data_IF_472155089731
#
_entry.id   IF_472155089731
#
_cell.length_a   1.000
_cell.length_b   1.000
_cell.length_c   1.000
_cell.angle_alpha   90.00
_cell.angle_beta   90.00
_cell.angle_gamma   90.00
#
_symmetry.space_group_name_H-M   'P 1'
#
loop_
_entity.id
_entity.type
_entity.pdbx_description
1 polymer ?
#
# COMPACT_ATOMS: atom_id res chain seq x y z
N UNK A 1 8.22 9.03 -5.33
CA UNK A 1 6.71 8.82 -5.87
C UNK A 1 6.86 8.80 -7.43
N UNK A 2 7.42 9.60 -8.31
CA UNK A 2 7.89 9.87 -9.45
C UNK A 2 8.54 8.09 -10.50
N UNK A 3 9.77 7.95 -9.71
CA UNK A 3 10.31 6.55 -9.61
C UNK A 3 8.99 5.51 -9.43
N UNK A 4 7.95 5.20 -8.20
CA UNK A 4 7.39 4.18 -7.64
C UNK A 4 6.07 4.35 -8.61
N UNK A 5 5.44 5.69 -9.67
CA UNK A 5 4.85 5.65 -10.60
C UNK A 5 5.02 4.89 -11.97
N UNK A 6 6.32 5.46 -12.34
CA UNK A 6 7.12 4.35 -13.50
C UNK A 6 7.65 3.43 -13.54
N UNK A 7 7.66 2.34 -12.65
CA UNK A 7 7.63 1.17 -12.27
C UNK A 7 7.22 0.43 -11.72
N UNK A 8 5.44 0.75 -11.89
CA UNK A 8 4.17 0.16 -10.80
C UNK A 8 3.46 0.18 -11.83
N UNK A 9 2.25 -0.42 -11.10
CA UNK A 9 0.67 -0.04 -11.45
C UNK A 9 0.36 1.17 -11.83
N UNK A 10 1.11 2.05 -11.42
CA UNK A 10 0.69 3.32 -11.17
C UNK A 10 -0.67 3.92 -10.14
N UNK A 11 -1.12 2.22 -9.61
CA UNK A 11 -2.59 2.08 -8.50
C UNK A 11 -1.84 2.49 -7.21
N UNK A 12 -1.46 3.64 -6.76
CA UNK A 12 -0.85 3.88 -5.53
C UNK A 12 -1.90 3.77 -4.56
N UNK A 13 -1.13 2.51 -3.57
CA UNK A 13 -2.35 2.64 -2.06
C UNK A 13 -1.44 3.33 -1.23
N UNK A 14 -2.21 3.37 -0.01
CA UNK A 14 -1.39 3.98 1.36
C UNK A 14 -2.01 2.68 2.33
N UNK A 15 -1.29 1.58 2.71
CA UNK A 15 -1.14 1.24 3.79
C UNK A 15 -1.48 2.05 5.24
N UNK A 16 -2.62 1.91 5.82
CA UNK A 16 -2.73 2.29 7.18
C UNK A 16 -3.05 1.32 8.25
N UNK A 17 -2.55 2.13 9.74
CA UNK A 17 -3.11 1.24 11.04
C UNK A 17 -4.56 1.47 10.85
N UNK A 18 -5.41 0.63 11.64
CA UNK A 18 -6.71 0.76 11.75
C UNK A 18 -6.91 2.44 13.00
N UNK A 19 -6.03 2.68 13.67
CA UNK A 19 -6.03 3.80 14.79
C UNK A 19 -5.88 5.02 13.68
N UNK A 20 -5.19 4.89 12.89
CA UNK A 20 -5.13 5.80 11.53
C UNK A 20 -6.11 6.17 10.55
N UNK A 21 -6.91 5.21 10.27
CA UNK A 21 -8.15 5.05 9.44
C UNK A 21 -9.30 5.61 10.07
N UNK A 22 -9.37 5.68 11.29
CA UNK A 22 -10.36 5.46 12.39
C UNK A 22 -10.06 7.56 12.77
N UNK A 23 -8.96 8.21 13.20
CA UNK A 23 -8.24 9.00 13.61
C UNK A 23 -8.88 10.02 12.40
N UNK A 24 -8.53 9.73 11.18
CA UNK A 24 -8.39 10.48 9.80
C UNK A 24 -9.59 10.40 9.32
N UNK A 25 -10.98 9.45 9.65
CA UNK A 25 -12.28 9.38 9.00
C UNK A 25 -11.94 8.74 7.73
N UNK A 26 -11.31 8.24 7.35
CA UNK A 26 -11.52 6.95 6.61
C UNK A 26 -12.24 6.02 6.44
N UNK A 27 -13.37 6.00 6.19
CA UNK A 27 -14.53 4.68 5.47
C UNK A 27 -14.17 4.28 4.99
N UNK A 28 -14.43 2.69 5.03
CA UNK A 28 -13.95 1.44 3.84
C UNK A 28 -14.74 1.92 2.54
N UNK A 29 -13.89 1.58 1.38
CA UNK A 29 -15.10 2.30 0.14
C UNK A 29 -16.46 2.05 0.39
N UNK A 30 -16.69 0.48 -0.07
CA UNK A 30 -17.85 -0.36 -0.20
C UNK A 30 -18.21 -0.65 1.29
N UNK A 31 -19.10 -1.04 1.55
CA UNK A 31 -20.02 -1.93 2.67
C UNK A 31 -19.71 -3.47 2.71
N UNK A 32 -20.05 -4.01 1.40
CA UNK A 32 -19.66 -5.01 1.15
C UNK A 32 -18.35 -5.30 0.05
N UNK A 33 -17.70 -5.88 0.99
CA UNK A 33 -15.97 -5.88 -0.18
C UNK A 33 -16.25 -7.32 -0.80
N UNK A 34 -16.29 -7.21 -2.33
CA UNK A 34 -16.11 -8.69 -3.50
C UNK A 34 -14.69 -8.67 -3.76
N UNK A 35 -14.05 -8.05 -3.15
CA UNK A 35 -12.68 -8.63 -3.70
C UNK A 35 -12.01 -9.67 -2.88
N UNK A 36 -11.26 -10.59 -3.71
CA UNK A 36 -10.96 -12.29 -3.32
C UNK A 36 -10.42 -12.31 -1.84
N UNK A 37 -9.47 -11.12 -1.84
CA UNK A 37 -8.38 -10.91 -1.25
C UNK A 37 -8.77 -9.89 -0.03
N UNK A 38 -9.83 -9.31 -0.24
CA UNK A 38 -10.51 -8.79 0.92
C UNK A 38 -9.75 -7.46 1.15
N UNK A 39 -8.88 -6.76 -0.24
CA UNK A 39 -8.23 -5.55 0.02
C UNK A 39 -9.01 -4.35 0.43
N UNK A 40 -8.96 -3.76 1.64
CA UNK A 40 -9.13 -3.03 2.11
C UNK A 40 -9.15 -1.34 2.25
N UNK A 41 -9.48 -1.07 0.93
CA UNK A 41 -9.53 0.57 0.50
C UNK A 41 -10.64 0.87 1.02
N UNK A 42 -10.18 2.20 1.59
CA UNK A 42 -10.73 3.33 2.16
C UNK A 42 -11.30 4.26 0.87
N UNK A 43 -12.06 5.07 1.19
CA UNK A 43 -12.49 6.27 0.60
C UNK A 43 -10.64 6.54 -0.11
N UNK A 44 -11.05 6.81 -1.53
CA UNK A 44 -9.54 8.02 -1.73
C UNK A 44 -9.77 9.24 -1.32
N UNK A 45 -8.26 9.33 -1.18
CA UNK A 45 -8.04 11.14 -0.74
C UNK A 45 -6.98 11.91 -1.57
N UNK A 46 -6.97 13.52 -1.75
CA UNK A 46 -5.84 14.36 -2.09
C UNK A 46 -5.76 15.02 -0.90
N UNK A 47 -4.13 15.37 -0.60
CA UNK A 47 -4.01 16.25 0.78
C UNK A 47 -4.73 17.83 0.65
N UNK A 48 -5.43 18.11 1.34
CA UNK A 48 -6.64 19.61 1.22
C UNK A 48 -5.40 20.36 1.26
N UNK A 49 -4.38 20.62 0.80
CA UNK A 49 -3.02 21.93 1.03
C UNK A 49 -2.92 22.61 -0.26
N UNK A 50 -3.21 23.80 0.06
CA UNK A 50 -3.05 24.69 -1.07
C UNK A 50 -2.38 24.89 -2.46
N UNK A 51 -1.28 23.95 -2.30
CA UNK A 51 -0.28 23.34 -3.39
C UNK A 51 -0.41 22.55 -4.19
N UNK A 52 -1.81 21.73 -3.69
CA UNK A 52 -2.29 20.80 -4.51
C UNK A 52 -2.82 20.89 -5.77
N UNK A 53 -2.94 21.33 -7.14
CA UNK A 53 -3.65 21.35 -8.15
C UNK A 53 -4.33 19.92 -8.47
N UNK A 54 -4.46 19.29 -9.45
CA UNK A 54 -5.25 18.34 -10.00
C UNK A 54 -5.07 16.99 -8.89
N UNK A 55 -4.12 17.02 -7.89
CA UNK A 55 -4.03 15.76 -7.06
C UNK A 55 -3.02 14.63 -7.70
N UNK A 56 -3.07 14.30 -8.86
CA UNK A 56 -2.48 13.38 -9.14
C UNK A 56 -1.04 13.40 -9.50
N UNK A 57 -0.42 14.51 -10.01
CA UNK A 57 0.85 14.46 -10.32
C UNK A 57 1.93 13.87 -9.13
N UNK A 58 3.28 13.54 -9.64
CA UNK A 58 4.25 12.86 -8.17
C UNK A 58 4.63 13.49 -7.04
N UNK A 59 4.08 15.23 -7.65
CA UNK A 59 4.63 15.45 -5.88
C UNK A 59 3.18 15.52 -5.66
N UNK A 60 1.78 15.77 -5.82
CA UNK A 60 0.51 16.00 -4.74
C UNK A 60 0.32 14.80 -4.78
N UNK A 61 0.47 13.51 -5.20
CA UNK A 61 0.37 12.08 -4.44
C UNK A 61 1.34 12.03 -3.19
N UNK A 62 2.34 12.10 -3.63
CA UNK A 62 3.36 12.19 -2.32
C UNK A 62 3.07 13.01 -1.24
N UNK A 63 2.59 14.45 -1.36
CA UNK A 63 2.11 14.90 -0.34
C UNK A 63 1.07 14.60 0.14
N UNK A 64 0.14 13.55 -0.34
CA UNK A 64 -1.45 13.30 0.21
C UNK A 64 -0.57 12.06 1.16
N UNK A 65 0.54 10.74 0.76
CA UNK A 65 1.30 10.00 1.25
C UNK A 65 2.03 10.89 2.16
N UNK A 66 2.73 11.76 2.62
CA UNK A 66 3.07 12.84 3.88
C UNK A 66 2.48 12.94 4.90
N UNK A 67 0.68 13.90 4.02
CA UNK A 67 -0.18 14.02 5.38
C UNK A 67 -0.48 13.16 6.17
N UNK A 68 -1.03 12.05 5.13
CA UNK A 68 -1.30 10.64 6.14
C UNK A 68 -0.48 10.41 6.56
N UNK A 69 0.89 10.72 6.73
CA UNK A 69 1.70 9.97 7.41
C UNK A 69 1.91 11.12 8.73
N UNK A 70 1.59 12.18 8.88
CA UNK A 70 1.46 13.43 9.62
C UNK A 70 0.61 13.64 11.42
N UNK A 71 1.60 13.22 12.36
CA UNK A 71 0.77 13.25 13.48
C UNK A 71 -0.11 14.29 14.02
N UNK A 72 -0.08 15.22 12.88
CA UNK A 72 -0.85 16.70 13.42
C UNK A 72 -2.16 16.62 12.18
N UNK A 73 -2.39 15.51 11.48
CA UNK A 73 -2.94 15.72 10.24
C UNK A 73 -4.54 15.16 11.07
N UNK A 74 -5.71 15.83 10.42
CA UNK A 74 -7.08 15.28 11.10
C UNK A 74 -7.88 15.31 9.96
N UNK A 75 -8.94 14.86 9.54
CA UNK A 75 -9.97 14.68 8.76
C UNK A 75 -9.46 15.42 7.44
N UNK A 76 -9.84 17.19 7.82
CA UNK A 76 -9.64 18.21 6.96
C UNK A 76 -8.91 18.41 6.19
N UNK A 77 -7.37 17.96 6.54
CA UNK A 77 -6.28 18.00 5.54
C UNK A 77 -6.51 16.90 4.64
N UNK A 78 -7.73 16.40 4.58
CA UNK A 78 -7.93 15.23 3.20
C UNK A 78 -8.90 16.42 2.59
N UNK A 79 -9.33 16.03 1.22
CA UNK A 79 -10.28 16.07 0.40
C UNK A 79 -10.49 14.22 0.02
N UNK A 80 -11.91 14.30 -0.73
CA UNK A 80 -12.36 13.01 -0.87
C UNK A 80 -13.48 12.99 -1.63
N UNK A 81 -13.46 12.53 -2.84
CA UNK A 81 -12.37 11.59 -3.00
C UNK A 81 -11.20 12.08 -3.75
N UNK A 82 -10.64 11.40 -3.79
CA UNK A 82 -8.85 12.14 -4.28
C UNK A 82 -8.04 10.92 -5.31
N UNK A 83 -6.64 10.63 -5.23
CA UNK A 83 -5.62 9.71 -6.19
C UNK A 83 -5.00 8.97 -5.27
N UNK A 84 -4.57 9.34 -3.79
CA UNK A 84 -4.13 7.88 -3.26
C UNK A 84 -5.36 7.30 -2.70
N UNK A 85 -5.03 5.99 -2.22
CA UNK A 85 -5.94 4.69 -2.16
C UNK A 85 -5.41 4.61 -0.74
N UNK A 86 -6.02 4.40 0.43
CA UNK A 86 -5.34 4.42 1.89
C UNK A 86 -6.16 2.98 1.93
N UNK A 87 -5.25 1.75 2.37
CA UNK A 87 -5.72 0.50 2.62
C UNK A 87 -5.68 0.32 4.12
N UNK A 88 -6.68 0.00 4.57
CA UNK A 88 -6.70 -0.36 6.29
C UNK A 88 -5.53 -1.53 6.88
N UNK A 89 -4.88 -1.96 7.18
CA UNK A 89 -4.36 -2.65 7.76
C UNK A 89 -5.28 -3.69 9.00
N UNK A 90 -4.96 -5.29 8.72
CA UNK A 90 -5.78 -5.84 9.76
C UNK A 90 -4.86 -6.23 11.16
N UNK A 91 -5.77 -6.06 12.23
CA UNK A 91 -5.27 -5.55 13.88
C UNK A 91 -4.10 -6.51 13.91
N UNK A 92 -4.24 -8.06 13.68
CA UNK A 92 -2.83 -9.19 14.11
C UNK A 92 -1.66 -8.68 12.81
N UNK A 93 -1.66 -7.57 11.77
CA UNK A 93 -0.80 -7.29 11.48
C UNK A 93 -0.01 -8.39 9.95
N UNK A 94 0.67 -9.49 9.55
CA UNK A 94 1.69 -9.61 8.76
C UNK A 94 1.48 -11.41 9.23
N UNK A 95 1.17 -11.09 10.80
CA UNK A 95 0.79 -12.73 11.27
C UNK A 95 -0.54 -13.38 10.72
N UNK A 96 -1.75 -12.66 10.79
CA UNK A 96 -3.03 -12.62 10.63
C UNK A 96 -3.53 -12.62 9.12
N UNK A 97 -2.61 -11.45 8.53
CA UNK A 97 -3.16 -11.42 7.06
C UNK A 97 -1.82 -11.67 6.05
N UNK A 98 -0.86 -12.34 5.63
CA UNK A 98 0.59 -12.24 4.81
C UNK A 98 0.26 -10.97 3.60
N UNK A 99 -0.31 -9.70 3.53
CA UNK A 99 -0.72 -9.08 2.53
C UNK A 99 0.26 -7.93 2.38
N UNK A 100 0.66 -7.21 1.05
CA UNK A 100 1.13 -6.13 1.38
C UNK A 100 1.27 -5.42 2.23
N UNK A 101 -0.89 -4.86 2.19
CA UNK A 101 -1.03 -4.08 3.45
C UNK A 101 -0.55 -4.28 4.51
N UNK A 102 -0.55 -5.23 5.60
CA UNK A 102 -0.17 -5.26 6.69
C UNK A 102 1.56 -5.38 6.71
N UNK A 103 2.15 -6.17 5.38
CA UNK A 103 3.67 -6.65 5.45
C UNK A 103 4.30 -4.78 5.45
N UNK A 104 3.51 -3.85 5.28
CA UNK A 104 4.27 -2.12 4.95
C UNK A 104 3.67 -1.28 6.52
N UNK A 105 2.62 -2.09 7.06
CA UNK A 105 2.78 -1.44 8.33
C UNK A 105 3.72 -1.93 9.41
N UNK A 106 3.96 -3.07 8.88
CA UNK A 106 4.88 -4.05 9.67
C UNK A 106 6.49 -3.09 9.29
N UNK A 107 6.47 -3.03 8.17
CA UNK A 107 8.19 -2.26 8.41
C UNK A 107 8.19 -1.11 9.01
N UNK A 108 6.99 -0.35 8.79
CA UNK A 108 7.15 1.01 9.64
C UNK A 108 6.89 0.91 11.17
N UNK A 109 6.32 0.00 11.38
CA UNK A 109 6.81 -0.37 13.02
C UNK A 109 7.76 -0.55 13.43
N UNK A 110 8.68 -2.03 12.68
CA UNK A 110 9.76 -1.95 13.03
C UNK A 110 10.48 -1.04 13.04
N UNK A 111 10.91 -0.24 11.83
CA UNK A 111 11.88 0.88 11.83
C UNK A 111 11.56 2.15 13.07
N UNK A 112 10.44 2.29 12.93
CA UNK A 112 10.09 3.03 14.00
C UNK A 112 8.98 4.82 13.87
N UNK A 113 8.58 3.97 12.63
CA UNK A 113 8.14 5.11 11.94
C UNK A 113 6.62 5.08 12.00
N UNK A 114 5.61 6.18 11.56
CA UNK A 114 4.04 6.26 11.42
C UNK A 114 3.83 5.25 10.72
N UNK A 115 3.04 4.55 11.34
CA UNK A 115 2.38 3.58 11.02
C UNK A 115 1.56 3.47 9.37
N UNK A 116 2.17 4.33 8.75
CA UNK A 116 1.51 5.17 7.10
C UNK A 116 2.45 4.46 6.16
N UNK A 117 2.54 3.91 5.27
CA UNK A 117 3.02 3.29 4.04
C UNK A 117 2.28 3.67 3.03
N UNK A 118 3.52 3.46 1.74
CA UNK A 118 3.28 3.71 0.14
C UNK A 118 3.40 2.39 -0.37
N UNK A 119 2.45 1.97 -1.39
CA UNK A 119 2.64 0.76 -1.88
C UNK A 119 2.35 0.88 -3.22
N UNK A 120 2.81 -0.33 -4.06
CA UNK A 120 2.29 -0.03 -5.19
C UNK A 120 2.86 -1.32 -6.58
N UNK A 121 2.04 -2.54 -7.00
CA UNK A 121 2.67 -3.61 -7.60
C UNK A 121 3.54 -3.32 -8.70
N UNK A 122 4.72 -3.62 -8.80
CA UNK A 122 5.63 -3.78 -9.90
C UNK A 122 5.34 -4.61 -11.07
N UNK A 123 4.89 -3.81 -11.97
CA UNK A 123 4.57 -4.61 -13.54
C UNK A 123 5.53 -4.98 -14.64
N UNK A 124 5.46 -5.88 -15.11
CA UNK A 124 6.56 -5.70 -16.61
C UNK A 124 5.56 -5.03 -17.90
N UNK A 125 6.17 -4.20 -18.02
CA UNK A 125 5.48 -3.23 -19.10
C UNK A 125 5.51 -3.83 -20.31
N UNK A 126 6.59 -4.92 -20.74
CA UNK A 126 6.51 -5.35 -21.73
C UNK A 126 7.66 -4.82 -22.66
N UNK A 127 7.32 -5.59 -24.22
CA UNK A 127 8.22 -5.05 -25.06
C UNK A 127 7.51 -3.53 -25.75
N UNK A 128 8.07 -2.65 -25.97
CA UNK A 128 7.86 -1.68 -26.50
C UNK A 128 8.08 -2.06 -28.60
N UNK A 129 7.12 -1.38 -29.32
CA UNK A 129 6.95 -1.21 -30.47
C UNK A 129 7.60 -0.08 -30.93
N UNK A 130 8.24 0.23 -31.55
CA UNK A 130 8.78 1.38 -32.27
C UNK A 130 7.99 2.39 -32.81
N UNK A 131 7.47 2.90 -32.42
CA UNK A 131 6.18 4.18 -33.46
C UNK A 131 4.83 3.60 -32.78
N UNK A 132 4.80 2.79 -32.29
CA UNK A 132 3.37 2.16 -32.10
C UNK A 132 3.00 2.73 -30.67
N UNK A 133 1.44 3.21 -30.60
CA UNK A 133 1.01 3.07 -28.89
C UNK A 133 0.66 1.25 -28.31
N UNK A 134 1.51 0.30 -28.04
CA UNK A 134 0.88 -0.68 -28.20
C UNK A 134 2.60 -1.45 -27.31
N UNK A 135 2.61 -2.04 -26.50
CA UNK A 135 3.15 -2.82 -25.85
C UNK A 135 2.85 -4.30 -25.90
N UNK A 136 4.29 -5.63 -26.20
CA UNK A 136 3.73 -6.45 -26.42
C UNK A 136 4.46 -7.20 -24.85
N UNK A 137 4.04 -8.48 -24.61
CA UNK A 137 4.78 -9.39 -23.71
C UNK A 137 4.60 -8.91 -22.19
N UNK A 138 3.37 -8.00 -22.37
CA UNK A 138 3.31 -7.18 -20.96
C UNK A 138 2.64 -8.27 -19.68
N UNK A 139 2.94 -7.50 -18.58
CA UNK A 139 2.75 -8.63 -17.11
C UNK A 139 2.59 -7.90 -15.47
N UNK A 140 3.27 -8.93 -15.01
CA UNK A 140 3.73 -8.53 -13.72
C UNK A 140 5.36 -9.37 -13.72
N UNK A 141 6.07 -8.65 -12.81
CA UNK A 141 7.15 -9.30 -12.00
C UNK A 141 7.40 -10.30 -11.44
N UNK A 142 7.69 -11.30 -11.19
CA UNK A 142 7.82 -12.52 -10.84
C UNK A 142 9.05 -12.58 -10.05
N UNK A 143 9.42 -13.39 -8.42
CA UNK A 143 10.12 -13.75 -7.99
C UNK A 143 11.71 -13.38 -8.59
N UNK A 144 12.71 -13.84 -9.27
CA UNK A 144 14.11 -13.45 -9.83
C UNK A 144 14.00 -12.51 -10.42
N UNK A 145 13.06 -11.91 -11.41
CA UNK A 145 12.94 -10.60 -11.94
C UNK A 145 12.29 -9.43 -11.00
N UNK A 146 12.04 -9.67 -9.74
CA UNK A 146 11.80 -8.98 -8.80
C UNK A 146 13.17 -8.59 -7.57
N UNK A 147 13.97 -9.43 -7.94
CA UNK A 147 14.83 -9.73 -7.40
C UNK A 147 16.35 -8.99 -8.09
N UNK A 148 16.20 -9.41 -9.10
CA UNK A 148 16.77 -8.14 -10.68
C UNK A 148 16.47 -7.10 -11.02
N UNK A 149 15.19 -6.21 -10.87
CA UNK A 149 15.02 -5.37 -10.14
C UNK A 149 15.17 -4.09 -9.10
N UNK A 150 15.08 -5.10 -7.59
CA UNK A 150 15.87 -4.66 -6.78
C UNK A 150 17.41 -4.10 -7.04
N UNK A 151 18.00 -5.26 -7.25
CA UNK A 151 19.73 -4.98 -7.55
C UNK A 151 19.71 -3.59 -8.63
N UNK A 152 18.66 -4.10 -9.90
CA UNK A 152 19.58 -2.65 -10.73
C UNK A 152 19.37 -1.40 -10.06
N UNK A 153 18.35 -1.04 -8.95
CA UNK A 153 18.34 0.26 -8.30
C UNK A 153 18.79 0.27 -7.23
N UNK A 154 19.53 -0.96 -6.38
CA UNK A 154 20.12 -0.54 -5.72
C UNK A 154 19.00 -0.61 -4.29
N UNK A 155 17.75 -1.36 -4.19
CA UNK A 155 17.15 -1.69 -3.79
C UNK A 155 16.89 -2.87 -2.16
N UNK A 156 16.50 -3.19 -1.13
CA UNK A 156 16.50 -4.71 -0.60
C UNK A 156 15.59 -5.27 -1.27
N UNK A 157 15.42 -6.48 -0.83
CA UNK A 157 14.33 -7.52 -1.42
C UNK A 157 14.15 -8.27 -0.54
N UNK A 158 13.04 -8.69 -0.40
CA UNK A 158 12.74 -10.08 0.71
C UNK A 158 11.30 -9.88 0.46
N UNK A 159 10.87 -11.37 1.23
CA UNK A 159 9.46 -11.98 1.03
C UNK A 159 8.95 -11.68 2.66
N UNK A 160 7.35 -11.59 2.38
CA UNK A 160 6.15 -11.47 3.41
C UNK A 160 6.15 -12.64 4.22
N UNK A 161 7.08 -13.55 4.21
CA UNK A 161 7.13 -15.02 5.03
C UNK A 161 8.45 -15.11 5.66
N UNK A 162 9.28 -14.56 4.90
CA UNK A 162 10.74 -13.93 5.93
C UNK A 162 10.11 -13.17 7.10
N UNK A 163 9.46 -12.12 6.71
CA UNK A 163 8.96 -10.61 7.32
C UNK A 163 8.01 -11.43 8.71
N UNK A 164 7.43 -12.31 8.27
CA UNK A 164 6.25 -12.86 9.09
C UNK A 164 7.01 -14.19 9.91
N UNK A 165 8.24 -14.91 9.40
CA UNK A 165 9.51 -15.76 10.14
C UNK A 165 10.02 -14.47 11.54
N UNK A 166 10.27 -13.79 10.63
CA UNK A 166 11.28 -12.18 11.97
C UNK A 166 10.36 -12.12 13.11
N UNK A 167 8.48 -11.56 12.89
CA UNK A 167 8.03 -11.15 13.81
C UNK A 167 8.00 -11.95 14.96
N UNK A 168 7.51 -13.03 14.22
CA UNK A 168 7.06 -14.58 15.15
C UNK A 168 8.25 -15.33 15.70
N UNK A 169 9.52 -14.72 15.76
CA UNK A 169 10.45 -14.77 16.55
C UNK A 169 10.61 -13.78 17.91
N UNK A 170 9.54 -12.55 17.91
CA UNK A 170 9.60 -12.07 18.81
C UNK A 170 8.16 -12.13 19.85
N UNK A 171 7.37 -12.12 19.07
CA UNK A 171 5.59 -12.45 19.46
C UNK A 171 5.01 -13.70 19.63
N UNK A 172 5.84 -14.89 19.51
CA UNK A 172 5.02 -16.15 18.88
C UNK A 172 4.38 -15.70 17.22
N UNK A 173 4.05 -17.18 17.58
CA UNK A 173 3.11 -17.38 15.91
C UNK A 173 1.30 -17.21 16.50
N UNK A 174 0.88 -16.48 15.35
CA UNK A 174 -0.53 -16.05 16.21
C UNK A 174 -1.33 -17.45 16.17
N UNK A 175 -1.98 -17.52 17.78
CA UNK A 175 -2.65 -18.52 17.35
C UNK A 175 -4.17 -18.06 16.91
N UNK A 176 -4.98 -18.44 15.49
CA UNK A 176 -6.07 -18.17 15.07
C UNK A 176 -6.93 -19.59 16.16
N UNK A 177 -6.98 -18.55 16.59
CA UNK A 177 -8.81 -19.43 17.44
C UNK A 177 -9.98 -19.04 16.31
N UNK A 178 -9.95 -20.08 15.72
CA UNK A 178 -11.32 -20.60 14.71
C UNK A 178 -12.12 -19.91 14.80
N UNK A 179 -13.06 -18.93 15.26
CA UNK A 179 -14.27 -18.48 15.08
C UNK A 179 -14.22 -17.08 14.52
N UNK A 180 -14.20 -16.75 13.04
CA UNK A 180 -14.42 -15.95 12.03
C UNK A 180 -14.80 -16.30 11.06
N UNK A 181 -15.90 -17.23 10.58
CA UNK A 181 -16.86 -17.84 9.87
C UNK A 181 -17.66 -16.37 8.81
N UNK A 182 -17.24 -16.06 8.04
CA UNK A 182 -17.47 -15.35 7.51
C UNK A 182 -19.08 -14.83 7.53
N UNK A 183 -19.45 -14.00 7.98
CA UNK A 183 -20.80 -13.18 7.83
C UNK A 183 -20.78 -12.30 7.05
N UNK A 184 -21.38 -12.75 5.69
CA UNK A 184 -22.27 -12.39 4.72
C UNK A 184 -22.05 -10.55 4.37
#
# INVERSE_FOLDING_TARGET
MGFLIRHSSGYVCAPLSPALTIALDLPQMVPNNQDPRGTAYTISVDSADPSVSTGISARDRALACRTLADPSARPESFRRPGHILPLRSRAGGVRQRPGHTEAAIEFCRLAGKVQAGAICEIVDDGDETPGQALCNNHGMLRGDDCITFARKWGLKVCTIADLVAHVEKAEGKLEINGTETNSS
#
